data_IF_169204242797
#
_entry.id   IF_169204242797
#
_cell.length_a   1.000
_cell.length_b   1.000
_cell.length_c   1.000
_cell.angle_alpha   90.00
_cell.angle_beta   90.00
_cell.angle_gamma   90.00
#
_symmetry.space_group_name_H-M   'P 1'
#
loop_
_entity.id
_entity.type
_entity.pdbx_description
1 polymer ?
#
# COMPACT_ATOMS: atom_id res chain seq x y z
N UNK A 1 -12.35 12.65 -7.01
CA UNK A 1 -10.92 12.40 -6.67
C UNK A 1 -10.59 12.36 -5.31
N UNK A 2 -10.31 11.27 -5.23
CA UNK A 2 -9.96 10.68 -3.12
C UNK A 2 -8.38 11.05 -3.40
N UNK A 3 -8.22 11.57 -2.45
CA UNK A 3 -6.30 12.01 -2.43
C UNK A 3 -5.63 10.95 -2.27
N UNK A 4 -4.33 10.51 -2.15
CA UNK A 4 -3.65 9.81 -2.04
C UNK A 4 -3.67 9.95 -0.52
N UNK A 5 -3.82 9.23 0.54
CA UNK A 5 -3.74 9.44 1.73
C UNK A 5 -1.98 9.24 2.28
N UNK A 6 -1.20 10.69 1.80
CA UNK A 6 -0.07 10.88 2.31
C UNK A 6 -0.11 10.63 3.75
N UNK A 7 0.46 9.70 4.60
CA UNK A 7 0.54 9.76 6.17
C UNK A 7 0.82 10.64 6.40
N UNK A 8 0.29 12.06 7.26
CA UNK A 8 0.84 13.20 7.41
C UNK A 8 2.34 13.27 7.78
N UNK A 9 3.21 13.95 7.47
CA UNK A 9 4.61 14.03 8.17
C UNK A 9 4.98 13.37 9.56
N UNK A 10 3.95 14.21 10.45
CA UNK A 10 3.60 14.78 11.71
C UNK A 10 3.40 13.55 12.21
N UNK A 11 2.40 12.77 11.40
CA UNK A 11 1.51 11.33 11.91
C UNK A 11 2.90 10.28 11.89
N UNK A 12 3.60 9.95 10.80
CA UNK A 12 4.82 9.55 10.52
C UNK A 12 5.86 9.28 11.61
N UNK A 13 6.11 10.23 12.41
CA UNK A 13 6.77 10.36 13.83
C UNK A 13 6.50 9.68 14.97
N UNK A 14 5.28 9.65 14.71
CA UNK A 14 4.16 8.69 15.93
C UNK A 14 4.37 7.30 15.63
N UNK A 15 4.35 6.67 14.52
CA UNK A 15 4.40 5.30 14.41
C UNK A 15 5.39 4.30 15.17
N UNK A 16 5.20 3.14 16.02
CA UNK A 16 6.11 2.27 16.23
C UNK A 16 7.18 2.56 15.06
N UNK A 17 8.56 2.27 15.26
CA UNK A 17 9.42 2.05 14.57
C UNK A 17 9.64 1.41 13.73
N UNK A 18 8.67 -0.08 13.63
CA UNK A 18 8.97 -1.03 12.33
C UNK A 18 8.18 -0.08 11.42
N UNK A 19 7.06 0.42 11.62
CA UNK A 19 5.85 0.85 11.01
C UNK A 19 6.34 1.83 10.39
N UNK A 20 7.29 2.75 11.11
CA UNK A 20 7.93 4.09 10.71
C UNK A 20 8.64 3.67 9.53
N UNK A 21 9.53 2.88 9.78
CA UNK A 21 10.61 2.56 8.57
C UNK A 21 9.40 2.11 7.16
N UNK A 22 8.73 1.11 7.31
CA UNK A 22 8.18 1.04 6.53
C UNK A 22 7.20 1.74 5.40
N UNK A 23 6.34 2.94 6.31
CA UNK A 23 6.34 3.96 5.75
C UNK A 23 7.23 5.51 4.85
N UNK A 24 8.47 4.89 5.66
CA UNK A 24 9.53 5.82 4.83
C UNK A 24 9.63 5.39 3.36
N UNK A 25 9.73 4.35 2.92
CA UNK A 25 10.03 3.18 2.37
C UNK A 25 8.75 3.02 1.43
N UNK A 26 7.64 3.02 1.82
CA UNK A 26 6.61 3.02 0.97
C UNK A 26 6.25 3.56 -0.50
N UNK A 27 6.71 4.84 -0.45
CA UNK A 27 6.88 4.95 -2.14
C UNK A 27 7.72 4.51 -2.94
N UNK A 28 9.08 3.18 -2.34
CA UNK A 28 9.76 2.20 -2.98
C UNK A 28 8.39 1.17 -3.61
N UNK A 29 7.59 1.14 -2.80
CA UNK A 29 6.73 -0.29 -2.90
C UNK A 29 5.73 0.10 -3.97
N UNK A 30 5.93 -0.47 -4.84
CA UNK A 30 5.05 -0.62 -6.46
C UNK A 30 4.60 -2.47 -6.94
N UNK A 31 3.57 -2.47 -7.89
CA UNK A 31 3.50 -3.01 -8.69
C UNK A 31 4.51 -3.86 -9.33
N UNK A 32 5.43 -4.97 -9.30
CA UNK A 32 6.18 -4.57 -10.35
C UNK A 32 5.64 -4.56 -12.23
N UNK A 33 4.32 -5.14 -12.24
CA UNK A 33 4.08 -5.64 -13.87
C UNK A 33 2.76 -3.72 -14.05
N UNK A 34 2.34 -3.29 -12.72
CA UNK A 34 1.85 -2.08 -13.51
C UNK A 34 2.41 -0.89 -12.83
N UNK A 35 3.13 -1.05 -11.84
CA UNK A 35 4.13 0.42 -11.81
C UNK A 35 2.66 1.35 -11.04
N UNK A 36 2.18 0.41 -10.03
CA UNK A 36 1.17 1.17 -9.34
C UNK A 36 1.63 1.10 -7.52
N UNK A 37 0.93 2.30 -7.50
CA UNK A 37 1.47 2.76 -6.08
C UNK A 37 1.54 1.30 -4.61
N UNK A 38 1.51 1.91 -3.15
CA UNK A 38 1.24 0.73 -2.19
C UNK A 38 1.12 1.62 -1.39
N UNK A 39 0.05 1.56 -0.42
CA UNK A 39 -0.90 2.08 0.77
C UNK A 39 -0.45 1.41 2.34
N UNK A 40 -0.28 2.43 3.02
CA UNK A 40 -0.12 1.71 4.21
C UNK A 40 -1.44 2.02 5.20
N UNK A 41 -1.96 1.41 5.48
CA UNK A 41 -3.67 1.55 6.64
C UNK A 41 -3.59 1.12 7.95
N UNK A 42 -4.26 1.51 8.47
CA UNK A 42 -4.17 1.00 9.75
C UNK A 42 -5.83 0.51 10.39
N UNK A 43 -6.00 -0.65 10.70
CA UNK A 43 -7.53 -1.20 10.62
C UNK A 43 -8.12 -0.40 12.03
N UNK A 44 -9.69 -0.82 11.93
CA UNK A 44 -10.36 -0.34 13.58
C UNK A 44 -9.74 -1.00 14.76
N UNK A 45 -8.78 -2.38 14.48
CA UNK A 45 -8.59 -3.55 15.86
C UNK A 45 -6.80 -2.80 15.75
N UNK A 46 -6.34 -1.64 15.19
CA UNK A 46 -4.87 -1.07 15.44
C UNK A 46 -3.96 -1.62 14.80
N UNK A 47 -4.50 -2.77 13.77
CA UNK A 47 -3.31 -3.67 12.76
C UNK A 47 -2.83 -2.56 11.46
N UNK A 48 -1.74 -3.13 11.18
CA UNK A 48 -1.28 -2.58 10.05
C UNK A 48 -1.05 -3.42 8.97
N UNK A 49 -2.27 -2.50 7.99
CA UNK A 49 -2.18 -3.36 6.65
C UNK A 49 -0.97 -2.22 5.59
N UNK A 50 -0.42 -3.38 4.52
CA UNK A 50 0.48 -2.95 3.22
C UNK A 50 -0.94 -3.57 2.33
N UNK A 51 -0.93 -3.05 1.62
CA UNK A 51 -2.19 -2.66 0.23
C UNK A 51 -1.37 -2.24 -0.80
N UNK A 52 -0.88 -3.42 -1.79
CA UNK A 52 -0.32 -2.87 -2.85
C UNK A 52 -2.02 -2.52 -4.22
N UNK A 53 -1.60 -1.23 -4.59
CA UNK A 53 -2.73 -1.25 -5.59
C UNK A 53 -2.32 -1.65 -6.79
N UNK A 54 -3.36 -1.76 -7.75
CA UNK A 54 -3.50 -2.39 -8.75
C UNK A 54 -4.04 -2.01 -9.78
N UNK A 55 -4.36 -1.63 -11.23
CA UNK A 55 -5.00 -1.20 -11.78
C UNK A 55 -5.71 -2.54 -12.91
N UNK A 56 -6.61 -2.14 -13.94
CA UNK A 56 -7.55 -3.15 -14.32
C UNK A 56 -6.50 -3.91 -15.07
N UNK A 57 -5.24 -3.23 -15.80
CA UNK A 57 -4.80 -3.96 -16.84
C UNK A 57 -3.64 -4.59 -16.29
N UNK A 58 -3.07 -4.70 -14.93
CA UNK A 58 -2.06 -5.28 -14.09
C UNK A 58 -2.61 -6.78 -14.74
N UNK A 59 -1.31 -7.73 -15.37
CA UNK A 59 -1.25 -9.04 -15.60
C UNK A 59 -1.19 -9.92 -14.40
N UNK A 60 -0.21 -9.35 -13.25
CA UNK A 60 -0.60 -10.53 -12.30
C UNK A 60 -1.97 -10.06 -11.69
N UNK A 61 -3.15 -9.14 -11.46
CA UNK A 61 -3.89 -9.16 -11.07
C UNK A 61 -5.10 -9.88 -12.03
N UNK A 62 -4.90 -9.95 -13.30
CA UNK A 62 -5.24 -10.46 -14.11
C UNK A 62 -5.33 -12.32 -13.84
N UNK A 63 -4.08 -12.55 -13.85
CA UNK A 63 -3.60 -13.78 -13.59
C UNK A 63 -4.23 -14.52 -12.36
N UNK A 64 -4.02 -13.62 -11.29
CA UNK A 64 -4.50 -14.04 -9.91
C UNK A 64 -5.57 -13.73 -9.77
N UNK A 65 -6.35 -13.45 -10.23
CA UNK A 65 -8.35 -13.15 -10.47
C UNK A 65 -8.29 -14.64 -10.89
N UNK A 66 -8.22 -15.41 -12.15
CA UNK A 66 -8.52 -16.23 -12.86
C UNK A 66 -8.02 -17.65 -12.44
N UNK A 67 -6.94 -17.66 -11.65
CA UNK A 67 -6.85 -19.07 -10.63
C UNK A 67 -7.41 -18.89 -8.93
N UNK A 68 -8.05 -17.67 -9.01
CA UNK A 68 -8.97 -17.93 -7.16
C UNK A 68 -10.48 -17.83 -7.89
N UNK A 69 -10.89 -17.75 -9.26
CA UNK A 69 -12.37 -18.33 -9.42
C UNK A 69 -12.53 -19.97 -9.46
#
# INVERSE_FOLDING_TARGET
>A
MEGIATVNRSKRRKLPKAIQSIADNLHNLHCPDCNNDAALTQDSLGMWHLEIRHDDTCPWLSAYEQHHQ
#
